data_IF_587905962250
#
_entry.id   IF_587905962250
#
_cell.length_a   1.000
_cell.length_b   1.000
_cell.length_c   1.000
_cell.angle_alpha   90.00
_cell.angle_beta   90.00
_cell.angle_gamma   90.00
#
_symmetry.space_group_name_H-M   'P 1'
#
loop_
_entity.id
_entity.type
_entity.pdbx_description
1 polymer ?
#
# COMPACT_ATOMS: atom_id res chain seq x y z
N UNK A 1 -13.72 -0.11 -4.54
CA UNK A 1 -12.66 -0.55 -3.73
C UNK A 1 -11.86 0.79 -3.85
N UNK A 2 -11.45 1.59 -2.44
CA UNK A 2 -10.00 2.61 -3.18
C UNK A 2 -11.00 3.78 -3.67
N UNK A 3 -11.75 4.39 -2.37
CA UNK A 3 -12.02 5.63 -2.88
C UNK A 3 -11.21 6.91 -2.57
N UNK A 4 -10.11 6.23 -1.89
CA UNK A 4 -8.93 7.71 -2.36
C UNK A 4 -8.47 7.92 -3.34
N UNK A 5 -8.43 8.62 -4.10
CA UNK A 5 -7.27 9.34 -5.53
C UNK A 5 -6.07 9.64 -4.85
N UNK A 6 -5.58 9.52 -3.64
CA UNK A 6 -4.60 9.59 -2.51
C UNK A 6 -4.11 8.20 -2.45
N UNK A 7 -2.43 8.29 -3.00
CA UNK A 7 -1.62 7.52 -2.51
C UNK A 7 -2.09 7.10 -0.68
N UNK A 8 -2.53 5.61 -0.53
CA UNK A 8 -2.21 5.17 0.89
C UNK A 8 -1.00 5.63 1.23
N UNK A 9 -0.75 6.07 2.93
CA UNK A 9 -0.04 6.14 3.99
C UNK A 9 1.22 4.82 4.13
N UNK A 10 0.30 3.96 3.67
CA UNK A 10 0.93 2.44 3.88
C UNK A 10 1.71 2.18 2.36
N UNK A 11 1.80 2.65 1.52
CA UNK A 11 2.41 2.83 0.41
C UNK A 11 3.80 3.33 0.58
N UNK A 12 3.67 4.69 1.07
CA UNK A 12 5.35 5.07 1.58
C UNK A 12 6.55 3.73 1.96
N UNK A 13 7.05 4.10 1.74
CA UNK A 13 8.55 3.16 2.08
C UNK A 13 8.96 3.41 3.39
N UNK A 14 9.21 4.42 3.63
CA UNK A 14 9.47 5.36 5.00
C UNK A 14 8.25 5.45 6.05
N UNK A 15 7.23 5.69 5.52
CA UNK A 15 5.92 5.41 6.67
C UNK A 15 6.20 4.27 7.30
N UNK A 16 5.57 4.00 8.54
CA UNK A 16 5.80 2.73 9.59
C UNK A 16 4.81 3.41 11.05
N UNK A 17 3.89 2.39 12.03
CA UNK A 17 2.90 3.04 12.64
C UNK A 17 3.80 2.25 14.01
N UNK A 18 4.08 2.61 14.89
CA UNK A 18 4.76 2.30 15.88
C UNK A 18 3.74 2.33 17.27
N UNK A 19 3.50 1.22 17.42
CA UNK A 19 2.60 1.14 19.03
C UNK A 19 3.58 1.43 20.31
N UNK A 20 2.63 1.42 21.48
CA UNK A 20 3.33 1.83 22.79
C UNK A 20 4.21 1.17 23.29
N UNK A 21 4.33 -0.20 23.15
CA UNK A 21 5.43 -0.89 23.31
C UNK A 21 6.96 -1.15 22.58
N UNK A 22 6.66 -0.24 21.58
CA UNK A 22 7.69 -0.59 20.51
C UNK A 22 7.39 -1.24 19.17
N UNK A 23 6.21 -1.98 19.47
CA UNK A 23 6.14 -3.13 18.16
C UNK A 23 5.80 -2.21 16.68
N UNK A 24 6.54 -2.40 15.27
CA UNK A 24 6.20 -1.51 14.72
C UNK A 24 5.14 -2.39 13.69
N UNK A 25 4.61 -1.74 12.73
CA UNK A 25 3.40 -2.45 12.28
C UNK A 25 3.87 -1.24 10.56
N UNK A 26 3.20 -1.51 9.38
CA UNK A 26 2.89 -0.99 8.11
C UNK A 26 1.76 0.08 8.13
N UNK A 27 0.55 -0.26 8.72
CA UNK A 27 -0.99 0.03 8.53
C UNK A 27 -1.76 -0.02 9.76
N UNK A 28 -2.56 0.86 10.19
CA UNK A 28 -3.61 0.75 11.12
C UNK A 28 -4.96 0.11 10.77
N UNK A 29 -4.70 -0.80 9.30
CA UNK A 29 -5.69 -1.26 8.70
C UNK A 29 -5.95 -2.63 9.29
N UNK A 30 -4.68 -3.24 10.09
CA UNK A 30 -4.47 -4.91 10.22
C UNK A 30 -4.06 -4.89 11.97
N UNK A 31 -4.93 -6.07 12.50
CA UNK A 31 -4.36 -6.32 13.83
C UNK A 31 -2.89 -6.18 14.26
N UNK A 32 -3.07 -5.36 15.41
CA UNK A 32 -1.72 -5.67 16.23
C UNK A 32 -1.26 -6.80 16.98
N UNK A 33 -0.89 -7.83 16.55
CA UNK A 33 -0.62 -9.18 16.55
C UNK A 33 0.89 -9.39 16.29
N UNK A 34 1.00 -10.41 16.97
CA UNK A 34 2.73 -10.48 16.15
C UNK A 34 3.18 -11.14 15.30
N UNK A 35 2.24 -12.29 14.60
CA UNK A 35 1.65 -12.09 13.14
C UNK A 35 2.00 -11.05 12.46
N UNK A 36 1.57 -9.63 12.09
CA UNK A 36 1.74 -8.89 11.99
C UNK A 36 2.46 -7.89 12.10
N UNK A 37 3.56 -7.81 12.77
CA UNK A 37 4.33 -7.13 13.28
C UNK A 37 5.64 -7.38 12.68
N UNK A 38 6.13 -6.10 11.74
CA UNK A 38 7.52 -5.86 11.06
C UNK A 38 8.61 -5.51 11.49
N UNK A 39 9.03 -5.22 13.12
CA UNK A 39 9.67 -5.01 14.07
C UNK A 39 9.68 -4.21 15.06
N UNK A 40 10.58 -3.90 15.76
CA UNK A 40 10.81 -3.35 16.92
C UNK A 40 11.39 -2.03 16.91
N UNK A 41 10.94 -0.99 17.53
CA UNK A 41 11.67 0.22 17.50
C UNK A 41 12.43 -0.18 19.11
N UNK A 42 13.64 0.14 18.89
CA UNK A 42 15.02 0.16 20.21
C UNK A 42 14.96 1.74 20.47
N UNK A 43 15.92 1.31 22.10
CA UNK A 43 15.96 2.75 22.83
C UNK A 43 16.67 3.87 22.08
N UNK A 44 17.54 3.29 21.48
CA UNK A 44 18.37 3.84 20.67
C UNK A 44 18.04 4.69 19.06
N UNK A 45 16.41 4.51 19.06
CA UNK A 45 15.81 5.09 17.89
C UNK A 45 15.92 4.62 16.71
N UNK A 46 16.64 3.35 16.52
CA UNK A 46 16.80 2.26 15.26
C UNK A 46 15.65 1.35 15.51
N UNK A 47 15.06 1.21 14.28
CA UNK A 47 13.96 0.01 13.52
C UNK A 47 15.00 -0.93 13.48
N UNK A 48 14.42 -2.30 14.00
CA UNK A 48 15.02 -3.21 13.71
C UNK A 48 14.25 -4.57 13.08
N UNK A 49 13.98 -4.27 11.75
CA UNK A 49 12.84 -5.25 11.31
C UNK A 49 13.33 -6.83 11.18
N UNK A 50 12.07 -7.50 11.15
CA UNK A 50 11.67 -8.38 11.27
C UNK A 50 11.84 -9.34 9.45
N UNK A 51 11.77 -10.21 8.96
CA UNK A 51 11.92 -11.20 8.39
C UNK A 51 10.41 -10.43 7.16
N UNK A 52 8.98 -10.00 7.88
CA UNK A 52 8.05 -9.94 7.09
C UNK A 52 8.12 -8.55 6.71
N UNK A 53 8.98 -7.44 7.01
CA UNK A 53 9.39 -6.05 6.74
C UNK A 53 9.73 -6.21 4.79
N UNK A 54 10.95 -7.35 5.38
CA UNK A 54 11.82 -8.02 3.76
C UNK A 54 10.78 -8.52 2.91
N UNK A 55 9.79 -9.31 3.12
CA UNK A 55 8.69 -9.98 2.23
C UNK A 55 7.69 -8.77 1.60
N UNK A 56 7.59 -8.22 2.89
CA UNK A 56 6.29 -7.21 2.42
C UNK A 56 7.22 -5.89 0.75
N UNK A 57 8.40 -5.91 1.66
CA UNK A 57 9.25 -5.06 0.42
C UNK A 57 9.11 -5.69 -0.94
N UNK A 58 9.65 -6.96 -0.92
CA UNK A 58 9.92 -7.66 -2.07
C UNK A 58 8.87 -8.39 -2.84
N UNK A 59 7.36 -8.15 -2.08
CA UNK A 59 6.31 -8.78 -2.64
C UNK A 59 5.58 -7.47 -2.33
N UNK A 60 6.04 -6.18 -2.94
CA UNK A 60 4.85 -4.79 -3.25
C UNK A 60 3.97 -4.49 -4.45
N UNK A 61 4.61 -5.56 -5.58
CA UNK A 61 3.93 -5.66 -6.70
C UNK A 61 3.87 -7.19 -7.26
N UNK A 62 2.53 -7.27 -7.90
CA UNK A 62 1.89 -8.69 -8.60
C UNK A 62 2.87 -8.64 -9.56
N UNK A 63 3.05 -9.97 -10.89
CA UNK A 63 3.45 -9.95 -11.65
C UNK A 63 2.44 -9.03 -12.54
N UNK A 64 1.18 -9.11 -12.40
CA UNK A 64 0.50 -7.99 -13.13
C UNK A 64 0.69 -6.47 -13.09
N UNK A 65 1.21 -5.89 -11.91
CA UNK A 65 1.64 -5.13 -11.50
C UNK A 65 2.64 -3.79 -12.36
N UNK A 66 3.38 -5.30 -13.21
CA UNK A 66 4.46 -4.86 -13.67
C UNK A 66 3.97 -4.41 -15.01
N UNK A 67 3.15 -4.75 -15.32
CA UNK A 67 2.73 -4.39 -16.58
C UNK A 67 1.54 -3.76 -17.15
N UNK A 68 1.32 -3.14 -15.77
CA UNK A 68 0.00 -2.28 -15.37
C UNK A 68 0.08 -0.65 -15.87
N UNK A 69 -0.34 -0.67 -16.80
CA UNK A 69 -0.28 0.77 -17.13
C UNK A 69 -0.90 1.85 -15.88
N UNK A 70 -1.47 1.51 -15.49
CA UNK A 70 -2.12 2.77 -13.97
C UNK A 70 -2.14 2.19 -12.71
N UNK A 71 -0.46 1.48 -12.49
CA UNK A 71 0.22 1.50 -11.53
C UNK A 71 0.54 2.92 -10.58
N UNK A 72 0.86 3.54 -11.72
CA UNK A 72 1.57 5.15 -10.64
C UNK A 72 0.49 5.51 -10.28
N UNK A 73 -0.90 5.58 -10.63
CA UNK A 73 -2.67 6.02 -10.06
C UNK A 73 -3.36 4.87 -9.01
N UNK A 74 -2.54 3.62 -8.93
CA UNK A 74 -3.49 2.81 -8.46
C UNK A 74 -3.88 2.63 -6.87
N UNK A 75 -5.03 2.46 -6.61
CA UNK A 75 -5.58 3.08 -5.58
C UNK A 75 -6.23 1.37 -4.85
N UNK A 76 -5.15 0.68 -5.74
CA UNK A 76 -5.06 -1.25 -4.29
C UNK A 76 -4.14 -1.07 -3.20
N UNK A 77 -4.45 -1.19 -2.49
CA UNK A 77 -3.91 -1.39 -0.71
C UNK A 77 -2.84 -2.10 -0.91
N UNK A 78 -1.53 -1.73 -1.02
CA UNK A 78 -0.06 -2.43 -0.92
C UNK A 78 -0.17 -3.77 -0.10
N UNK A 79 -0.89 -3.81 1.01
CA UNK A 79 -0.97 -5.14 1.75
C UNK A 79 -1.48 -6.06 0.79
N UNK A 80 -2.98 -5.66 0.36
CA UNK A 80 -3.89 -6.95 -0.82
C UNK A 80 -3.11 -7.46 -1.75
N UNK A 81 -1.84 -6.21 -2.12
CA UNK A 81 -0.83 -6.86 -3.51
C UNK A 81 -0.04 -7.38 -2.74
N UNK A 82 0.72 -7.60 -1.77
CA UNK A 82 1.92 -8.11 -1.24
C UNK A 82 1.28 -9.96 -0.51
N UNK A 83 -0.08 -9.82 -0.75
CA UNK A 83 -0.61 -10.83 0.19
C UNK A 83 -1.37 -11.55 -1.20
N UNK A 84 -1.38 -11.34 -2.33
CA UNK A 84 -1.32 -12.04 -3.49
C UNK A 84 -1.14 -13.13 -3.92
N UNK A 85 -1.47 -14.43 -4.18
CA UNK A 85 -1.02 -15.57 -4.06
C UNK A 85 -0.32 -16.08 -5.57
N UNK A 86 -0.98 -15.60 -6.68
CA UNK A 86 -0.76 -16.10 -7.96
C UNK A 86 -0.83 -15.36 -8.70
N UNK A 87 0.07 -14.24 -8.11
CA UNK A 87 0.88 -13.43 -9.14
C UNK A 87 0.10 -12.36 -9.72
N UNK A 88 -1.52 -12.17 -9.93
CA UNK A 88 -2.20 -11.76 -10.26
C UNK A 88 -2.44 -10.29 -9.72
N UNK A 89 -3.60 -9.49 -10.26
CA UNK A 89 -4.35 -8.07 -9.15
C UNK A 89 -5.30 -8.92 -8.09
N UNK A 90 -5.03 -8.98 -7.30
CA UNK A 90 -6.17 -8.62 -6.91
C UNK A 90 -7.84 -8.60 -5.95
N UNK A 91 -7.84 -8.01 -7.27
CA UNK A 91 -9.01 -6.70 -7.26
C UNK A 91 -9.53 -6.83 -8.70
N UNK A 92 -10.63 -7.28 -9.19
CA UNK A 92 -11.20 -7.02 -10.87
C UNK A 92 -11.67 -5.84 -10.94
N UNK A 93 -10.86 -4.61 -11.68
CA UNK A 93 -11.32 -3.04 -11.98
C UNK A 93 -12.17 -3.68 -13.35
N UNK A 94 -13.33 -3.43 -13.29
CA UNK A 94 -13.85 -3.00 -14.37
C UNK A 94 -13.61 -1.63 -15.42
N UNK A 95 -13.66 -1.82 -16.53
CA UNK A 95 -13.55 -0.87 -17.23
C UNK A 95 -14.32 1.03 -16.71
N UNK A 96 -15.22 0.61 -16.49
CA UNK A 96 -15.98 1.58 -15.59
C UNK A 96 -15.27 2.62 -14.66
N UNK A 97 -14.91 1.67 -13.92
CA UNK A 97 -14.46 1.77 -12.13
C UNK A 97 -13.42 2.64 -12.74
N UNK A 98 -12.25 1.70 -13.53
CA UNK A 98 -11.17 2.30 -14.10
C UNK A 98 -11.48 4.08 -14.52
N UNK A 99 -12.29 4.21 -15.66
CA UNK A 99 -12.23 5.71 -16.22
C UNK A 99 -12.63 6.33 -14.96
N UNK A 100 -13.37 6.00 -14.33
CA UNK A 100 -13.76 6.88 -12.78
C UNK A 100 -12.74 7.28 -11.98
N UNK A 101 -12.01 6.29 -11.54
CA UNK A 101 -10.61 6.63 -10.80
C UNK A 101 -9.98 7.71 -11.64
N UNK A 102 -9.48 7.34 -12.65
CA UNK A 102 -8.70 8.01 -13.26
C UNK A 102 -9.00 9.26 -13.45
N UNK A 103 -10.44 9.81 -13.22
CA UNK A 103 -10.76 10.89 -14.20
C UNK A 103 -11.02 12.17 -12.41
N UNK A 104 -11.05 10.81 -11.31
CA UNK A 104 -11.07 11.58 -10.03
C UNK A 104 -9.38 11.80 -9.80
N UNK A 105 -8.45 11.32 -9.89
CA UNK A 105 -7.09 11.17 -9.50
C UNK A 105 -6.38 12.56 -10.21
N UNK A 106 -7.11 13.03 -11.86
CA UNK A 106 -6.94 14.04 -12.56
C UNK A 106 -8.02 15.16 -12.42
N UNK A 107 -8.99 15.08 -11.05
CA UNK A 107 -9.85 16.47 -11.01
C UNK A 107 -9.48 17.47 -11.61
N UNK A 108 -8.46 17.90 -10.43
CA UNK A 108 -7.31 18.91 -10.29
C UNK A 108 -7.27 19.71 -11.78
N UNK A 109 -6.51 18.68 -12.83
CA UNK A 109 -6.11 19.12 -13.76
C UNK A 109 -7.52 19.55 -14.75
N UNK A 110 -8.50 18.79 -14.98
CA UNK A 110 -9.54 19.03 -15.55
C UNK A 110 -10.58 20.22 -15.07
N UNK A 111 -10.35 20.92 -13.83
CA UNK A 111 -11.22 21.80 -13.20
C UNK A 111 -10.53 23.41 -13.04
N UNK A 112 -9.13 22.99 -13.59
CA UNK A 112 -8.23 24.20 -13.54
C UNK A 112 -8.60 24.57 -14.77
N UNK A 113 -9.36 25.57 -15.46
CA UNK A 113 -9.26 26.37 -16.55
C UNK A 113 -8.78 27.33 -15.93
N UNK A 114 -7.39 27.85 -16.76
CA UNK A 114 -7.26 29.26 -16.80
C UNK A 114 -7.79 29.77 -17.89
#
# INVERSE_FOLDING_TARGET
>A
FGDSVNPCYGDFANNYVINYNGDVFKCTARDFCEENRLGKLMDDGEIVFNERALERTRNRWTHDCLTCRRLPICPICSQVKSESIDGKCPVHITPDVAAMNIREYFFDLQTTTV
#
